data_IF_876961098768
#
_entry.id   IF_876961098768
#
_cell.length_a   1.000
_cell.length_b   1.000
_cell.length_c   1.000
_cell.angle_alpha   90.00
_cell.angle_beta   90.00
_cell.angle_gamma   90.00
#
_symmetry.space_group_name_H-M   'P 1'
#
loop_
_entity.id
_entity.type
_entity.pdbx_description
1 polymer ?
#
# COMPACT_ATOMS: atom_id res chain seq x y z
N UNK A 1 4.64 20.10 -1.11
CA UNK A 1 5.72 20.29 -0.74
C UNK A 1 5.80 21.64 -0.05
N UNK A 2 7.19 21.50 0.81
CA UNK A 2 7.67 22.93 2.10
C UNK A 2 8.68 23.04 0.70
N UNK A 3 8.29 24.33 0.90
CA UNK A 3 9.43 25.27 0.51
C UNK A 3 10.00 25.88 1.50
N UNK A 4 11.06 26.12 1.29
CA UNK A 4 12.43 26.56 2.01
C UNK A 4 12.11 28.21 2.52
N UNK A 5 11.40 28.61 1.59
CA UNK A 5 11.08 30.39 2.23
C UNK A 5 9.45 31.02 1.57
N UNK A 6 8.93 31.61 2.68
CA UNK A 6 7.71 32.36 1.82
C UNK A 6 8.06 32.67 0.38
N UNK A 7 8.67 33.06 0.26
CA UNK A 7 9.31 34.10 -1.10
C UNK A 7 8.91 33.20 -2.27
N UNK A 8 9.36 31.98 -1.98
CA UNK A 8 9.84 30.81 -3.07
C UNK A 8 8.16 30.31 -3.46
N UNK A 9 7.91 30.22 -2.42
CA UNK A 9 6.33 29.55 -2.14
C UNK A 9 5.19 30.61 -3.32
N UNK A 10 5.41 32.04 -3.15
CA UNK A 10 4.49 33.01 -4.15
C UNK A 10 5.70 32.74 -5.37
N UNK A 11 6.55 32.78 -5.62
CA UNK A 11 7.06 32.46 -6.62
C UNK A 11 6.43 31.21 -7.80
N UNK A 12 6.08 29.95 -6.94
CA UNK A 12 5.63 28.95 -7.20
C UNK A 12 4.12 29.03 -7.58
N UNK A 13 3.24 30.02 -6.89
CA UNK A 13 1.97 29.89 -7.13
C UNK A 13 2.02 31.22 -8.05
N UNK A 14 2.77 31.71 -8.05
CA UNK A 14 2.53 32.91 -9.29
C UNK A 14 2.59 32.10 -10.56
N UNK A 15 4.04 30.92 -10.89
CA UNK A 15 3.97 30.32 -12.31
C UNK A 15 2.83 29.18 -12.72
N UNK A 16 2.51 28.69 -11.72
CA UNK A 16 0.71 28.17 -11.72
C UNK A 16 -0.21 28.75 -11.54
N UNK A 17 -0.43 30.39 -11.90
CA UNK A 17 -1.29 31.00 -11.85
C UNK A 17 -2.47 30.86 -11.13
N UNK A 18 -1.97 30.72 -9.90
CA UNK A 18 -2.62 30.89 -8.93
C UNK A 18 -3.33 29.52 -8.18
N UNK A 19 -3.20 28.47 -8.96
CA UNK A 19 -3.67 26.99 -9.07
C UNK A 19 -2.21 26.14 -7.77
N UNK A 20 -2.82 25.68 -6.72
CA UNK A 20 -2.05 24.78 -6.07
C UNK A 20 -1.98 23.65 -6.39
N UNK A 21 -0.69 22.96 -6.67
CA UNK A 21 -0.32 21.80 -7.01
C UNK A 21 -1.35 20.65 -6.35
N UNK A 22 -2.19 20.41 -7.67
CA UNK A 22 -3.33 18.80 -6.88
C UNK A 22 -2.39 17.88 -6.53
N UNK A 23 -1.79 17.87 -5.56
CA UNK A 23 -1.06 16.32 -4.92
C UNK A 23 -2.83 15.64 -4.88
N UNK A 24 -2.51 14.28 -6.00
CA UNK A 24 -3.35 12.95 -5.38
C UNK A 24 -2.81 12.88 -4.36
N UNK A 25 -3.01 13.59 -3.18
CA UNK A 25 -3.61 12.50 -1.73
C UNK A 25 -4.96 12.13 -2.59
N UNK A 26 -5.02 10.82 -2.43
CA UNK A 26 -6.24 10.13 -2.11
C UNK A 26 -7.07 10.94 -0.87
N UNK A 27 -7.22 11.69 -0.69
CA UNK A 27 -8.63 12.15 -0.19
C UNK A 27 -10.17 11.45 -1.00
N UNK A 28 -9.71 10.11 -0.95
CA UNK A 28 -10.59 9.26 -1.13
C UNK A 28 -11.64 9.41 0.38
N UNK A 29 -12.75 10.16 -0.47
CA UNK A 29 -13.29 10.49 1.08
C UNK A 29 -13.76 9.05 1.70
N UNK A 30 -13.93 9.15 2.97
CA UNK A 30 -13.85 7.97 3.92
C UNK A 30 -15.60 7.35 3.66
N UNK A 31 -15.67 7.24 2.62
CA UNK A 31 -16.87 6.16 1.70
C UNK A 31 -16.09 4.65 2.41
N UNK A 32 -16.53 3.64 2.80
CA UNK A 32 -16.55 2.71 2.95
C UNK A 32 -15.94 1.94 1.79
N UNK A 33 -14.95 2.01 1.94
CA UNK A 33 -13.62 1.29 0.72
C UNK A 33 -14.07 -0.09 1.09
N UNK A 34 -14.31 -1.04 -0.36
CA UNK A 34 -14.44 -2.60 0.07
C UNK A 34 -13.45 -3.38 1.00
N UNK A 35 -12.33 -2.68 0.85
CA UNK A 35 -11.13 -3.21 1.58
C UNK A 35 -11.03 -2.74 3.31
N UNK A 36 -11.54 -4.33 3.70
CA UNK A 36 -11.69 -4.21 5.09
C UNK A 36 -11.14 -5.23 5.51
N UNK A 37 -10.00 -5.56 6.57
CA UNK A 37 -9.38 -6.35 7.04
C UNK A 37 -10.69 -7.42 8.13
N UNK A 38 -11.99 -7.74 7.70
CA UNK A 38 -12.77 -8.81 7.89
C UNK A 38 -12.20 -10.16 7.25
N UNK A 39 -13.24 -10.99 7.31
CA UNK A 39 -12.89 -12.35 7.61
C UNK A 39 -12.07 -12.76 5.85
N UNK A 40 -13.31 -12.12 5.15
CA UNK A 40 -12.60 -12.01 3.84
C UNK A 40 -11.81 -11.61 2.95
N UNK A 41 -11.36 -10.49 3.66
CA UNK A 41 -9.84 -9.40 3.13
C UNK A 41 -8.65 -10.35 3.69
N UNK A 42 -9.10 -10.98 5.30
CA UNK A 42 -7.71 -11.70 5.92
C UNK A 42 -7.69 -13.26 4.83
N UNK A 43 -8.77 -13.82 4.40
CA UNK A 43 -8.52 -14.75 4.07
C UNK A 43 -7.86 -14.79 2.04
N UNK A 44 -8.11 -13.48 1.55
CA UNK A 44 -7.49 -12.99 0.42
C UNK A 44 -6.13 -12.47 0.97
N UNK A 45 -5.99 -12.10 1.93
CA UNK A 45 -4.53 -11.99 2.37
C UNK A 45 -3.49 -12.85 2.34
N UNK A 46 -3.80 -13.97 3.15
CA UNK A 46 -3.26 -15.37 3.70
C UNK A 46 -3.52 -16.02 2.26
N UNK A 47 -4.17 -16.50 0.90
CA UNK A 47 -3.76 -16.77 -0.34
C UNK A 47 -2.92 -15.98 -0.79
N UNK A 48 -3.03 -14.50 -0.85
CA UNK A 48 -2.00 -14.06 -2.24
C UNK A 48 -0.53 -14.09 -1.55
N UNK A 49 -0.46 -14.20 0.06
CA UNK A 49 0.76 -14.22 0.56
C UNK A 49 1.50 -15.42 0.77
N UNK A 50 1.07 -16.94 0.96
CA UNK A 50 0.92 -18.19 0.21
C UNK A 50 1.29 -18.03 -1.36
N UNK A 51 0.40 -17.41 -2.06
CA UNK A 51 1.26 -17.37 -3.54
C UNK A 51 2.52 -16.75 -3.69
N UNK A 52 2.81 -15.66 -2.76
CA UNK A 52 4.04 -15.25 -3.05
C UNK A 52 5.31 -16.01 -2.36
N UNK A 53 4.99 -16.95 -1.49
CA UNK A 53 5.64 -17.54 -0.64
C UNK A 53 6.36 -18.71 -1.63
N UNK A 54 5.45 -19.56 -2.17
CA UNK A 54 5.25 -20.81 -2.94
C UNK A 54 6.19 -20.46 -4.22
N UNK A 55 5.84 -19.47 -5.17
CA UNK A 55 5.88 -19.16 -6.69
C UNK A 55 7.06 -18.07 -7.18
N UNK A 56 7.08 -17.20 -5.63
CA UNK A 56 7.51 -15.46 -5.66
C UNK A 56 9.07 -15.90 -5.30
N UNK A 57 9.32 -16.22 -4.66
CA UNK A 57 10.65 -16.27 -3.81
C UNK A 57 12.04 -15.54 -4.23
N UNK A 58 11.79 -16.71 -5.46
CA UNK A 58 13.06 -16.27 -6.49
C UNK A 58 12.90 -15.23 -7.57
N UNK A 59 12.02 -15.05 -7.33
CA UNK A 59 11.89 -13.26 -8.76
C UNK A 59 11.96 -12.53 -8.27
N UNK A 60 13.29 -11.99 -9.47
CA UNK A 60 13.87 -11.06 -9.32
C UNK A 60 13.02 -9.23 -9.14
N UNK A 61 13.64 -8.62 -7.81
CA UNK A 61 12.62 -7.14 -7.67
C UNK A 61 11.18 -8.06 -7.17
N UNK A 62 11.17 -8.80 -6.18
CA UNK A 62 9.90 -9.03 -5.37
C UNK A 62 9.45 -8.02 -4.59
N UNK A 63 8.14 -7.29 -4.64
CA UNK A 63 7.65 -6.33 -4.12
C UNK A 63 8.28 -4.94 -4.68
N UNK A 64 9.57 -5.27 -5.48
CA UNK A 64 10.08 -3.65 -5.98
C UNK A 64 9.22 -3.38 -7.52
N UNK A 65 9.22 -4.57 -7.97
CA UNK A 65 8.31 -4.53 -9.38
C UNK A 65 7.07 -4.31 -9.72
N UNK A 66 6.64 -2.92 -10.27
CA UNK A 66 5.42 -2.98 -10.32
C UNK A 66 4.42 -3.52 -11.21
N UNK A 67 3.49 -4.28 -10.68
CA UNK A 67 2.24 -5.11 -11.62
C UNK A 67 1.00 -4.68 -12.41
N UNK A 68 0.81 -4.69 -13.55
CA UNK A 68 -0.06 -4.13 -14.55
C UNK A 68 -1.29 -3.55 -14.04
N UNK A 69 -1.46 -2.34 -13.70
CA UNK A 69 -2.37 -1.31 -12.60
C UNK A 69 -3.91 -2.15 -13.20
N UNK A 70 -4.40 -2.50 -14.48
CA UNK A 70 -5.71 -3.19 -14.42
C UNK A 70 -6.06 -4.55 -14.32
N UNK A 71 -4.79 -5.46 -14.55
CA UNK A 71 -4.87 -6.87 -13.63
C UNK A 71 -4.79 -6.37 -12.26
N UNK A 72 -4.47 -5.68 -11.41
CA UNK A 72 -4.17 -5.78 -9.72
C UNK A 72 -5.50 -5.56 -10.03
N UNK A 73 -6.49 -4.09 -10.61
CA UNK A 73 -7.78 -4.07 -10.16
C UNK A 73 -8.82 -5.07 -10.06
N UNK A 74 -8.44 -5.75 -11.51
CA UNK A 74 -9.55 -7.09 -11.69
C UNK A 74 -9.16 -8.15 -10.91
N UNK A 75 -7.90 -8.45 -10.53
CA UNK A 75 -7.33 -9.76 -9.24
C UNK A 75 -8.31 -9.23 -8.13
N UNK A 76 -7.92 -7.76 -7.35
CA UNK A 76 -8.50 -7.25 -6.21
C UNK A 76 -10.57 -7.52 -6.22
N UNK A 77 -10.59 -6.94 -7.60
CA UNK A 77 -12.38 -7.47 -7.63
C UNK A 77 -12.73 -9.14 -7.41
N UNK A 78 -12.44 -9.72 -8.13
CA UNK A 78 -12.19 -10.98 -7.72
C UNK A 78 -12.24 -11.65 -6.49
N UNK A 79 -11.00 -11.20 -5.94
CA UNK A 79 -10.52 -11.80 -4.79
C UNK A 79 -11.74 -11.09 -3.56
N UNK A 80 -12.34 -9.61 -3.31
CA UNK A 80 -12.54 -9.41 -2.61
C UNK A 80 -14.31 -9.40 -2.27
N UNK A 81 -14.68 -9.72 -3.71
CA UNK A 81 -16.48 -10.41 -3.94
C UNK A 81 -16.51 -11.94 -3.04
N UNK A 82 -16.93 -11.97 -2.46
CA UNK A 82 -17.55 -13.06 -1.25
C UNK A 82 -18.56 -14.01 -2.52
N UNK A 83 -18.95 -13.70 -3.97
CA UNK A 83 -19.12 -14.81 -5.01
C UNK A 83 -18.50 -15.46 -5.65
N UNK A 84 -17.12 -14.37 -5.87
CA UNK A 84 -16.19 -14.81 -6.89
C UNK A 84 -14.70 -15.11 -5.96
N UNK A 85 -15.00 -15.04 -4.84
CA UNK A 85 -13.11 -15.33 -4.04
C UNK A 85 -12.76 -16.68 -3.62
N UNK A 86 -13.99 -17.94 -4.10
CA UNK A 86 -13.79 -19.43 -4.04
C UNK A 86 -12.76 -19.32 -5.49
N UNK A 87 -13.37 -18.74 -6.53
CA UNK A 87 -12.97 -19.37 -8.05
C UNK A 87 -11.44 -18.69 -7.94
N UNK A 88 -10.69 -17.61 -7.38
CA UNK A 88 -9.66 -17.33 -7.70
C UNK A 88 -8.17 -17.55 -6.82
N UNK A 89 -7.90 -18.76 -8.25
CA UNK A 89 -6.80 -19.61 -8.01
C UNK A 89 -5.73 -18.79 -8.17
N UNK A 90 -4.94 -19.07 -7.44
CA UNK A 90 -3.36 -18.11 -7.36
C UNK A 90 -2.03 -19.33 -7.57
N UNK A 91 -2.36 -20.40 -7.35
CA UNK A 91 -1.66 -21.13 -8.25
C UNK A 91 -1.61 -21.54 -9.27
N UNK A 92 -2.30 -20.72 -9.92
CA UNK A 92 -2.70 -20.84 -11.66
C UNK A 92 -1.18 -19.67 -12.00
N UNK A 93 -0.77 -19.85 -13.14
CA UNK A 93 0.19 -18.99 -14.10
C UNK A 93 -0.36 -17.57 -14.66
N UNK A 94 -1.78 -17.62 -14.78
CA UNK A 94 -2.39 -16.47 -14.90
C UNK A 94 -1.99 -15.27 -14.55
N UNK A 95 -1.74 -15.05 -13.22
CA UNK A 95 -1.37 -13.95 -12.41
C UNK A 95 -0.22 -13.78 -11.91
N UNK A 96 0.78 -13.02 -12.39
CA UNK A 96 2.34 -12.89 -12.43
C UNK A 96 2.22 -12.44 -11.08
N UNK A 97 3.43 -13.02 -10.32
CA UNK A 97 4.06 -12.37 -8.92
C UNK A 97 3.72 -11.12 -8.64
N UNK A 98 4.37 -9.78 -9.58
CA UNK A 98 4.24 -8.42 -9.21
C UNK A 98 3.16 -7.53 -9.41
N UNK A 99 1.88 -8.68 -10.27
CA UNK A 99 0.82 -8.40 -9.72
C UNK A 99 0.11 -8.79 -8.61
N UNK A 100 0.10 -9.70 -8.02
CA UNK A 100 -0.34 -10.20 -7.17
C UNK A 100 0.85 -9.36 -5.46
N UNK A 101 1.60 -9.39 -5.62
CA UNK A 101 2.82 -8.01 -4.87
C UNK A 101 2.00 -6.96 -4.48
N UNK A 102 1.68 -6.41 -6.15
CA UNK A 102 0.96 -4.82 -6.23
C UNK A 102 -0.18 -4.56 -5.58
N UNK A 103 -1.56 -6.27 -5.39
CA UNK A 103 -2.31 -6.08 -5.16
C UNK A 103 -2.64 -6.16 -3.63
N UNK A 104 -1.64 -7.14 -2.87
CA UNK A 104 -1.20 -6.68 -1.41
C UNK A 104 -1.49 -5.41 -0.91
N UNK A 105 -0.25 -4.54 -2.00
CA UNK A 105 0.23 -3.20 -1.44
C UNK A 105 -0.76 -2.47 -1.84
N UNK A 106 -1.76 -2.58 -2.74
CA UNK A 106 -2.70 -1.93 -3.13
C UNK A 106 -4.09 -1.77 -2.32
N UNK A 107 -4.42 -2.94 -1.36
CA UNK A 107 -5.05 -3.47 -0.48
C UNK A 107 -4.95 -3.36 0.47
N UNK A 108 -3.60 -2.98 1.17
CA UNK A 108 -3.00 -2.40 2.46
C UNK A 108 -3.40 -1.00 2.66
N UNK A 109 -2.90 -0.34 1.44
CA UNK A 109 -2.85 1.18 1.33
C UNK A 109 -4.21 2.00 1.46
N UNK A 110 -5.41 1.00 0.95
CA UNK A 110 -7.37 1.55 0.58
C UNK A 110 -7.57 1.14 2.26
N UNK A 111 -7.15 1.12 2.73
CA UNK A 111 -7.96 -0.01 4.34
C UNK A 111 -8.28 1.65 4.89
N UNK A 112 -9.62 2.04 5.39
CA UNK A 112 -10.02 2.66 6.30
C UNK A 112 -9.03 3.07 7.11
N UNK A 113 -8.18 2.95 7.61
CA UNK A 113 -6.73 3.48 8.34
C UNK A 113 -5.46 2.59 8.14
N UNK A 114 -4.87 3.09 8.86
CA UNK A 114 -3.48 2.53 8.36
C UNK A 114 -3.42 1.03 9.12
N UNK A 115 -2.63 0.16 8.78
CA UNK A 115 -2.45 -1.16 9.34
C UNK A 115 -1.49 -1.38 10.66
N UNK A 116 -0.63 0.02 11.29
CA UNK A 116 -0.24 0.02 12.26
C UNK A 116 -1.29 1.13 13.26
N UNK A 117 -2.52 1.27 12.75
CA UNK A 117 -3.60 2.29 13.72
C UNK A 117 -2.27 3.61 13.82
N UNK A 118 -3.06 4.66 13.49
CA UNK A 118 -2.96 6.25 14.12
C UNK A 118 -2.50 6.00 15.50
N UNK A 119 -2.80 5.63 16.43
CA UNK A 119 -3.18 5.19 17.75
C UNK A 119 -1.31 4.74 18.41
N UNK A 120 -0.26 3.90 17.48
CA UNK A 120 0.64 3.28 17.75
C UNK A 120 1.54 3.60 16.73
N UNK A 121 1.68 4.86 15.61
CA UNK A 121 2.53 4.90 15.16
C UNK A 121 3.27 6.16 16.02
N UNK A 122 3.10 7.13 17.04
CA UNK A 122 4.33 7.47 17.69
C UNK A 122 5.15 7.07 18.75
N UNK A 123 4.41 5.52 19.54
CA UNK A 123 5.13 4.97 20.29
C UNK A 123 6.02 4.56 19.27
N UNK A 124 5.51 3.49 18.07
CA UNK A 124 6.49 2.91 17.51
C UNK A 124 7.91 3.36 16.96
N UNK A 125 7.23 4.49 16.55
CA UNK A 125 8.57 5.70 15.93
C UNK A 125 9.57 5.83 17.18
N UNK A 126 8.85 5.85 18.27
CA UNK A 126 10.03 6.40 19.96
C UNK A 126 10.44 5.26 20.10
N UNK A 127 9.78 4.36 19.77
CA UNK A 127 10.89 2.86 20.03
C UNK A 127 11.86 2.08 19.02
N UNK A 128 11.92 2.69 17.82
CA UNK A 128 12.77 2.46 17.29
C UNK A 128 14.28 3.28 17.07
N UNK A 129 13.67 4.98 17.19
CA UNK A 129 14.21 5.55 17.58
C UNK A 129 15.50 5.71 19.02
N UNK A 130 14.87 4.87 19.92
CA UNK A 130 15.47 4.69 21.01
C UNK A 130 16.52 3.20 21.08
N UNK A 131 15.85 2.46 20.06
CA UNK A 131 16.68 1.43 19.77
C UNK A 131 17.55 1.56 18.87
N UNK A 132 17.56 2.42 18.25
CA UNK A 132 18.74 3.19 17.21
C UNK A 132 20.29 3.88 18.11
N UNK A 133 19.70 4.57 19.13
CA UNK A 133 19.99 5.53 20.03
C UNK A 133 21.21 4.18 20.80
N UNK A 134 20.51 3.50 21.46
CA UNK A 134 21.48 2.42 22.28
C UNK A 134 22.34 1.39 21.58
N UNK A 135 22.10 1.16 19.84
CA UNK A 135 23.22 0.22 18.83
C UNK A 135 24.23 1.54 18.68
N UNK A 136 23.82 2.76 18.95
CA UNK A 136 24.86 3.94 18.67
C UNK A 136 25.64 3.95 20.00
N UNK A 137 25.31 3.59 20.97
CA UNK A 137 25.70 3.71 22.09
C UNK A 137 26.96 2.73 22.80
N UNK A 138 26.61 1.36 22.18
CA UNK A 138 27.45 0.00 22.34
C UNK A 138 28.39 0.37 21.06
N UNK A 139 29.07 1.33 20.23
CA UNK A 139 30.09 0.95 19.43
C UNK A 139 31.31 2.10 19.68
#
# INVERSE_FOLDING_TARGET
MQALSEEDRRLWMEAMDGREPVYNLNRDSQADGPAQLDAVGFNVMKKFIHAVETRGIDDQGLYRIVGVSSRVQKLLGFALDPKTCADVELENSEWEIKTITSAIKHFLRVLPGPLMTYQYQRSFIKAASESASSSLSLR
#
